data_IF_623186582568
#
_entry.id   IF_623186582568
#
_cell.length_a   1.000
_cell.length_b   1.000
_cell.length_c   1.000
_cell.angle_alpha   90.00
_cell.angle_beta   90.00
_cell.angle_gamma   90.00
#
_symmetry.space_group_name_H-M   'P 1'
#
loop_
_entity.id
_entity.type
_entity.pdbx_description
1 polymer ?
#
# COMPACT_ATOMS: atom_id res chain seq x y z
N UNK A 1 -5.16 5.86 38.67
CA UNK A 1 -4.99 6.36 37.99
C UNK A 1 -6.84 7.26 37.67
N UNK A 2 -6.75 8.57 38.03
CA UNK A 2 -7.49 9.17 38.56
C UNK A 2 -7.89 10.12 37.52
N UNK A 3 -7.60 10.46 36.30
CA UNK A 3 -8.03 10.92 34.97
C UNK A 3 -6.44 10.06 34.10
N UNK A 4 -7.30 10.28 32.64
CA UNK A 4 -5.98 10.28 31.31
C UNK A 4 -7.08 11.36 30.64
N UNK A 5 -6.11 12.22 29.97
CA UNK A 5 -6.69 13.53 28.84
C UNK A 5 -5.69 13.72 28.07
N UNK A 6 -5.95 14.29 26.98
CA UNK A 6 -5.03 14.28 25.98
C UNK A 6 -4.47 16.16 25.78
N UNK A 7 -3.53 16.48 25.18
CA UNK A 7 -3.49 17.97 24.84
C UNK A 7 -2.60 17.58 23.43
N UNK A 8 -2.84 18.80 22.71
CA UNK A 8 -2.18 19.15 21.05
C UNK A 8 -3.24 18.53 20.13
N UNK A 9 -4.24 17.55 20.69
CA UNK A 9 -5.33 17.27 19.57
C UNK A 9 -6.05 18.79 18.75
N UNK A 10 -6.02 18.53 17.52
CA UNK A 10 -6.77 19.90 16.56
C UNK A 10 -7.93 19.38 15.81
N UNK A 11 -7.66 18.38 14.92
CA UNK A 11 -8.73 17.77 13.84
C UNK A 11 -8.90 16.41 14.46
N UNK A 12 -8.54 15.44 15.13
CA UNK A 12 -8.42 14.36 15.86
C UNK A 12 -9.38 14.56 17.00
N UNK A 13 -10.10 13.35 16.72
CA UNK A 13 -11.16 13.34 18.56
C UNK A 13 -10.88 12.32 19.33
N UNK A 14 -10.65 13.11 20.69
CA UNK A 14 -10.18 12.12 21.69
C UNK A 14 -11.42 10.96 22.15
N UNK A 15 -12.49 11.21 21.74
CA UNK A 15 -13.08 10.23 22.06
C UNK A 15 -12.85 8.64 21.17
N UNK A 16 -11.70 9.04 20.14
CA UNK A 16 -12.02 7.84 19.21
C UNK A 16 -10.34 7.27 19.83
N UNK A 17 -9.57 8.18 20.71
CA UNK A 17 -8.11 7.35 21.02
C UNK A 17 -8.65 6.99 22.34
N UNK A 18 -9.78 7.40 23.18
CA UNK A 18 -9.87 7.27 24.45
C UNK A 18 -10.22 5.54 24.23
N UNK A 19 -11.04 5.52 23.23
CA UNK A 19 -11.09 3.64 23.48
C UNK A 19 -10.56 2.88 22.95
N UNK A 20 -9.28 2.99 22.80
CA UNK A 20 -7.93 2.03 21.94
C UNK A 20 -7.01 2.17 22.96
N UNK A 21 -7.17 3.06 23.88
CA UNK A 21 -6.25 2.68 25.29
C UNK A 21 -6.70 1.69 26.22
N UNK A 22 -5.48 1.27 26.35
CA UNK A 22 -5.54 0.35 27.68
C UNK A 22 -5.82 0.93 29.03
N UNK A 23 -5.15 1.49 29.36
CA UNK A 23 -5.14 2.85 30.93
C UNK A 23 -6.46 3.32 30.36
N UNK A 24 -7.66 3.10 31.27
CA UNK A 24 -8.16 3.69 31.78
C UNK A 24 -8.88 4.33 33.28
N UNK A 25 -9.62 5.36 33.00
CA UNK A 25 -9.93 6.12 34.66
C UNK A 25 -10.33 5.01 36.02
N UNK A 26 -10.13 5.35 36.82
CA UNK A 26 -10.06 4.13 37.80
C UNK A 26 -8.94 3.03 38.45
N UNK A 27 -8.30 2.72 36.93
CA UNK A 27 -7.62 1.36 36.47
C UNK A 27 -6.14 1.97 37.76
N UNK A 28 -5.33 0.83 38.02
CA UNK A 28 -4.01 0.71 39.01
C UNK A 28 -3.13 1.12 38.06
N UNK A 29 -2.16 2.47 38.11
CA UNK A 29 -1.12 3.01 37.58
C UNK A 29 -0.10 1.96 36.99
N UNK A 30 -0.07 1.17 36.12
CA UNK A 30 0.62 0.24 35.36
C UNK A 30 1.87 0.88 34.30
N UNK A 31 2.91 0.99 34.47
CA UNK A 31 3.72 1.28 33.19
C UNK A 31 3.69 0.58 32.15
N UNK A 32 3.48 -0.99 32.16
CA UNK A 32 3.58 -1.72 31.02
C UNK A 32 2.26 -1.21 29.78
N UNK A 33 1.19 -0.75 30.40
CA UNK A 33 -0.14 -0.17 29.57
C UNK A 33 0.11 0.61 29.06
N UNK A 34 0.99 1.99 29.53
CA UNK A 34 0.84 2.86 29.42
C UNK A 34 2.43 3.07 27.89
N UNK A 35 3.09 1.88 28.11
CA UNK A 35 4.15 2.04 26.88
C UNK A 35 3.29 0.91 25.50
N UNK A 36 2.26 0.49 26.19
CA UNK A 36 1.40 -0.10 25.09
C UNK A 36 0.80 0.99 24.31
N UNK A 37 -0.25 2.19 25.51
CA UNK A 37 -1.01 2.81 24.59
C UNK A 37 0.04 4.44 24.10
N UNK A 38 1.26 4.78 24.18
CA UNK A 38 2.14 5.06 23.60
C UNK A 38 2.47 4.87 22.23
N UNK A 39 2.59 3.64 22.08
CA UNK A 39 2.85 2.99 20.66
C UNK A 39 1.70 2.94 19.81
N UNK A 40 0.35 2.26 20.67
CA UNK A 40 -0.76 2.50 20.17
C UNK A 40 -0.81 3.88 19.43
N UNK A 41 -0.88 5.12 19.68
CA UNK A 41 -0.72 6.32 19.44
C UNK A 41 0.12 6.79 18.62
N UNK A 42 1.31 6.55 18.64
CA UNK A 42 2.20 6.17 17.46
C UNK A 42 2.00 5.90 16.28
N UNK A 43 1.70 4.30 16.53
CA UNK A 43 1.07 3.72 15.20
C UNK A 43 0.25 4.72 14.40
N UNK A 44 -0.39 4.72 15.34
CA UNK A 44 -1.86 5.92 14.35
C UNK A 44 -1.06 7.08 13.48
N UNK A 45 -0.09 7.46 13.01
CA UNK A 45 0.73 7.92 11.85
C UNK A 45 -0.11 8.98 11.82
N UNK A 46 -0.92 9.71 12.57
CA UNK A 46 -1.58 11.11 12.14
C UNK A 46 -0.51 11.79 13.60
N UNK A 47 0.33 11.33 14.12
CA UNK A 47 0.97 12.27 15.06
C UNK A 47 2.64 12.36 15.13
N UNK A 48 2.80 13.49 14.55
CA UNK A 48 4.39 13.62 14.67
C UNK A 48 5.41 13.48 15.56
N UNK A 49 4.37 13.68 16.71
CA UNK A 49 5.23 13.35 18.32
C UNK A 49 4.43 13.24 19.17
N UNK A 50 4.27 11.90 20.23
CA UNK A 50 3.57 11.33 21.23
C UNK A 50 4.56 11.42 22.78
N UNK A 51 4.29 12.04 23.61
CA UNK A 51 4.57 11.96 24.71
C UNK A 51 3.75 12.16 25.84
N UNK A 52 3.87 11.32 27.16
CA UNK A 52 3.57 11.16 28.48
C UNK A 52 3.82 11.58 29.78
N UNK A 53 3.09 12.79 30.27
CA UNK A 53 3.54 13.03 31.42
C UNK A 53 2.85 12.17 32.86
N UNK A 54 3.16 11.94 33.92
CA UNK A 54 2.55 11.55 35.11
C UNK A 54 2.85 12.38 36.34
N UNK A 55 1.03 12.67 36.79
CA UNK A 55 1.69 13.54 38.16
C UNK A 55 0.58 13.07 38.96
N UNK A 56 1.61 12.89 39.98
CA UNK A 56 0.76 11.75 41.05
C UNK A 56 0.99 13.20 42.41
N UNK A 57 -0.12 12.86 43.52
CA UNK A 57 -0.41 13.46 44.74
C UNK A 57 0.11 12.81 45.65
N UNK A 58 1.71 13.41 45.75
CA UNK A 58 2.31 12.84 46.66
C UNK A 58 1.62 13.06 48.55
N UNK A 59 0.85 13.85 48.65
CA UNK A 59 -0.12 14.17 50.06
C UNK A 59 -1.19 13.21 50.23
N UNK A 60 -1.59 12.56 49.82
CA UNK A 60 -2.88 11.12 49.84
C UNK A 60 -2.46 10.48 49.81
N UNK A 61 -3.51 9.81 50.88
CA UNK A 61 -3.28 8.68 51.58
C UNK A 61 -3.75 7.28 49.94
N UNK A 62 -4.47 7.75 48.98
CA UNK A 62 -5.05 7.41 47.89
C UNK A 62 -4.03 7.68 47.11
N UNK A 63 -2.80 7.65 46.02
CA UNK A 63 -1.94 7.88 45.64
C UNK A 63 -2.36 8.14 44.33
N UNK A 64 -3.47 9.52 43.72
CA UNK A 64 -4.08 9.81 42.63
C UNK A 64 -2.94 10.03 41.43
N UNK A 65 -3.20 9.54 39.90
CA UNK A 65 -2.09 9.52 39.50
C UNK A 65 -3.30 10.14 37.97
N UNK A 66 -2.68 11.33 37.51
CA UNK A 66 -2.77 12.49 36.07
C UNK A 66 -2.13 11.62 35.21
N UNK A 67 -3.13 11.18 34.05
CA UNK A 67 -1.91 10.97 33.16
C UNK A 67 -2.68 11.89 31.63
N UNK A 68 -1.55 12.73 31.16
CA UNK A 68 -1.80 13.52 29.85
C UNK A 68 -0.80 12.95 28.91
N UNK A 69 -1.29 12.96 28.15
CA UNK A 69 -0.79 11.97 26.52
C UNK A 69 -0.86 13.69 25.90
N UNK A 70 0.53 14.43 25.51
CA UNK A 70 1.32 14.94 24.80
C UNK A 70 1.22 15.02 23.65
N UNK A 71 0.39 15.38 22.23
CA UNK A 71 0.74 15.23 21.20
C UNK A 71 0.92 15.79 19.81
N UNK A 72 1.71 16.01 19.06
CA UNK A 72 1.63 16.93 18.02
C UNK A 72 1.29 16.47 16.44
N UNK A 73 -0.37 16.84 16.28
CA UNK A 73 -0.57 16.74 15.19
C UNK A 73 0.06 16.49 13.82
N UNK A 74 0.15 15.99 12.47
CA UNK A 74 0.70 15.76 11.81
C UNK A 74 0.00 16.64 10.33
N UNK A 75 0.66 17.19 9.84
CA UNK A 75 -0.15 17.45 8.31
C UNK A 75 -0.68 15.92 7.65
N UNK A 76 -2.26 15.81 8.06
CA UNK A 76 -2.89 14.77 7.13
C UNK A 76 -3.86 15.01 6.31
N UNK A 77 -3.47 16.34 5.81
CA UNK A 77 -4.41 16.49 4.25
C UNK A 77 -3.24 17.18 3.34
N UNK A 78 -2.35 16.36 2.19
CA UNK A 78 -1.50 16.11 1.26
C UNK A 78 -2.09 16.35 -0.20
N UNK A 79 -1.29 17.07 -0.85
CA UNK A 79 -1.43 17.21 -2.36
C UNK A 79 -0.85 16.04 -2.86
N UNK A 80 -1.58 15.10 -4.17
CA UNK A 80 -1.13 13.92 -4.86
C UNK A 80 0.13 15.44 -6.46
N UNK A 81 0.89 14.83 -6.83
CA UNK A 81 1.49 15.47 -7.84
C UNK A 81 2.39 14.56 -8.66
N UNK A 82 2.38 14.16 -9.59
CA UNK A 82 2.97 13.35 -10.82
C UNK A 82 3.01 13.91 -12.01
N UNK A 83 4.33 14.26 -12.39
CA UNK A 83 4.52 14.20 -13.95
C UNK A 83 5.17 13.16 -14.10
N UNK A 84 5.10 12.65 -15.59
CA UNK A 84 6.02 11.71 -15.92
C UNK A 84 5.80 11.60 -17.66
N UNK A 85 6.72 10.76 -18.50
CA UNK A 85 6.38 10.57 -20.11
C UNK A 85 7.63 10.79 -20.83
N UNK A 86 7.67 10.24 -22.15
CA UNK A 86 8.45 10.76 -23.28
C UNK A 86 7.78 11.61 -23.97
N UNK A 87 8.40 11.84 -24.79
CA UNK A 87 8.49 12.47 -26.22
C UNK A 87 7.09 12.13 -27.09
N UNK A 88 6.40 13.12 -27.13
CA UNK A 88 4.97 12.98 -27.63
C UNK A 88 3.97 12.30 -26.51
N UNK A 89 4.34 11.52 -25.37
CA UNK A 89 3.43 10.93 -24.58
C UNK A 89 3.38 11.60 -22.81
N UNK A 90 2.81 12.46 -22.49
CA UNK A 90 2.80 13.30 -20.70
C UNK A 90 1.72 12.58 -20.33
N UNK A 91 2.01 12.25 -18.92
CA UNK A 91 1.47 11.95 -18.15
C UNK A 91 0.94 12.62 -16.91
N UNK A 92 0.07 13.38 -16.58
CA UNK A 92 -0.07 14.09 -15.71
C UNK A 92 -1.25 13.69 -14.33
N UNK A 93 -0.60 13.48 -13.16
CA UNK A 93 -1.42 13.37 -11.80
C UNK A 93 -1.59 14.55 -10.96
N UNK A 94 -2.63 14.59 -10.30
CA UNK A 94 -3.38 15.92 -9.82
C UNK A 94 -4.46 15.14 -8.45
N UNK A 95 -3.89 15.64 -7.54
CA UNK A 95 -5.19 15.10 -6.63
C UNK A 95 -4.69 15.83 -4.99
N UNK A 96 -5.52 15.27 -4.19
CA UNK A 96 -5.48 15.56 -3.07
C UNK A 96 -6.10 14.25 -1.94
N UNK A 97 -5.27 14.09 -1.08
CA UNK A 97 -5.20 13.10 0.03
C UNK A 97 -5.54 13.75 1.55
N UNK A 98 -6.46 12.98 2.40
CA UNK A 98 -6.56 12.94 3.65
C UNK A 98 -6.64 12.32 4.15
N UNK A 99 -5.72 12.08 5.14
CA UNK A 99 -4.76 10.59 6.31
C UNK A 99 -5.37 10.64 7.63
N UNK A 100 -6.59 11.43 7.58
CA UNK A 100 -6.96 11.82 9.32
C UNK A 100 -8.33 11.90 8.77
N UNK A 101 -9.36 11.75 8.09
CA UNK A 101 -10.76 11.71 7.88
C UNK A 101 -11.87 11.61 8.69
N UNK A 102 -12.07 12.10 9.34
CA UNK A 102 -13.39 12.37 10.33
C UNK A 102 -12.80 12.96 11.91
N UNK A 103 -11.06 13.07 11.75
CA UNK A 103 -10.41 12.75 13.08
C UNK A 103 -10.58 11.56 13.45
N UNK A 104 -10.70 10.55 12.49
CA UNK A 104 -10.49 8.82 13.27
C UNK A 104 -9.55 8.49 12.34
N UNK A 105 -8.09 8.62 11.61
CA UNK A 105 -7.45 7.56 10.99
C UNK A 105 -8.25 7.66 9.26
N UNK A 106 -9.02 7.70 9.32
CA UNK A 106 -9.72 8.06 8.00
C UNK A 106 -8.56 8.23 6.79
N UNK A 107 -8.86 7.39 5.69
CA UNK A 107 -8.04 8.02 4.50
C UNK A 107 -9.25 8.21 3.82
N UNK A 108 -9.21 9.34 2.81
CA UNK A 108 -9.83 9.78 1.56
C UNK A 108 -8.89 10.57 0.37
N UNK A 109 -9.27 9.55 -0.45
CA UNK A 109 -8.50 10.95 -1.83
C UNK A 109 -9.20 11.00 -3.14
N UNK A 110 -9.21 12.37 -3.79
CA UNK A 110 -9.47 12.55 -5.17
C UNK A 110 -8.24 12.16 -5.61
N UNK A 111 -8.05 11.60 -7.31
CA UNK A 111 -6.72 11.45 -7.78
C UNK A 111 -7.37 11.28 -9.35
N UNK A 112 -6.86 12.53 -10.12
CA UNK A 112 -7.15 12.70 -11.82
C UNK A 112 -5.71 12.44 -12.07
N UNK A 113 -5.63 11.77 -13.01
CA UNK A 113 -4.68 11.34 -14.17
C UNK A 113 -5.22 11.94 -15.37
N UNK A 114 -4.16 12.18 -16.16
CA UNK A 114 -4.18 12.34 -17.98
C UNK A 114 -3.21 11.39 -18.39
N UNK A 115 -3.31 10.53 -19.29
CA UNK A 115 -2.27 10.26 -20.16
C UNK A 115 -3.17 9.48 -21.33
N UNK A 116 -2.91 10.16 -22.70
CA UNK A 116 -3.92 10.12 -23.70
C UNK A 116 -4.78 10.20 -23.59
N UNK A 117 -5.70 10.03 -22.35
CA UNK A 117 -7.04 10.38 -22.04
C UNK A 117 -7.35 10.77 -20.34
N UNK A 118 -8.44 11.07 -20.06
CA UNK A 118 -8.53 11.18 -18.79
C UNK A 118 -9.14 10.26 -17.86
N UNK A 119 -8.48 9.86 -16.64
CA UNK A 119 -9.11 9.23 -15.98
C UNK A 119 -9.28 9.78 -14.38
N UNK A 120 -9.93 9.04 -13.60
CA UNK A 120 -9.74 9.64 -12.45
C UNK A 120 -10.38 8.31 -10.89
N UNK A 121 -9.87 8.56 -9.81
CA UNK A 121 -10.48 7.90 -8.63
C UNK A 121 -10.50 8.33 -7.58
N UNK A 122 -12.01 8.13 -6.73
CA UNK A 122 -11.99 8.68 -5.54
C UNK A 122 -11.73 7.56 -4.51
N UNK A 123 -11.14 7.17 -3.52
CA UNK A 123 -11.91 6.13 -2.48
C UNK A 123 -11.62 6.91 -1.68
N UNK A 124 -12.46 5.96 -0.51
CA UNK A 124 -12.38 6.50 1.12
C UNK A 124 -11.65 5.02 1.71
N UNK A 125 -11.18 5.16 2.99
CA UNK A 125 -10.72 4.16 3.39
C UNK A 125 -10.68 3.94 5.04
N UNK A 126 -11.92 4.16 5.75
CA UNK A 126 -12.28 3.92 6.62
C UNK A 126 -12.08 2.87 8.12
N UNK A 127 -11.11 2.60 8.95
CA UNK A 127 -11.13 1.43 9.76
C UNK A 127 -11.95 1.79 10.53
N UNK A 128 -12.33 2.82 11.47
CA UNK A 128 -13.49 2.84 12.43
C UNK A 128 -14.54 3.90 11.91
N UNK A 129 -15.68 3.21 11.89
CA UNK A 129 -17.10 3.90 11.98
C UNK A 129 -17.36 4.72 13.48
N UNK A 130 -17.01 5.66 13.39
CA UNK A 130 -17.24 6.27 14.64
C UNK A 130 -16.24 5.48 16.07
N UNK A 131 -17.07 4.94 17.17
CA UNK A 131 -16.09 4.27 18.16
C UNK A 131 -16.04 2.74 17.50
N UNK A 132 -16.90 2.57 16.53
CA UNK A 132 -17.91 0.71 16.73
C UNK A 132 -16.09 0.30 15.89
N UNK A 133 -16.17 -1.07 16.05
CA UNK A 133 -15.33 -2.14 15.45
C UNK A 133 -15.26 -2.24 13.94
N UNK A 134 -16.68 -1.57 13.31
CA UNK A 134 -16.91 -1.72 11.93
C UNK A 134 -16.03 -0.79 11.29
N UNK A 135 -15.90 -1.29 10.16
CA UNK A 135 -15.03 -0.20 8.80
C UNK A 135 -15.60 -0.25 7.54
N UNK A 136 -15.34 0.83 6.55
CA UNK A 136 -15.48 0.42 5.26
C UNK A 136 -14.87 1.00 4.23
N UNK A 137 -14.09 0.57 3.47
CA UNK A 137 -13.89 1.03 1.86
C UNK A 137 -14.59 0.86 0.91
N UNK A 138 -14.30 2.15 0.42
CA UNK A 138 -15.16 2.49 -1.11
C UNK A 138 -14.64 3.29 -2.00
N UNK A 139 -14.65 2.98 -3.30
CA UNK A 139 -13.82 3.50 -4.50
C UNK A 139 -14.86 3.03 -5.80
N UNK A 140 -14.60 4.33 -6.23
CA UNK A 140 -14.71 4.71 -7.68
C UNK A 140 -13.86 5.30 -8.39
N UNK A 141 -13.25 4.48 -9.43
CA UNK A 141 -12.25 4.90 -10.32
C UNK A 141 -13.25 4.44 -11.60
N UNK A 142 -12.69 5.49 -12.89
CA UNK A 142 -12.75 5.86 -14.31
C UNK A 142 -11.30 5.80 -14.81
N UNK A 143 -11.19 4.36 -15.73
CA UNK A 143 -10.16 4.67 -16.26
C UNK A 143 -10.19 4.58 -17.80
N UNK A 144 -9.11 5.49 -18.26
CA UNK A 144 -8.99 5.41 -19.32
C UNK A 144 -7.74 5.33 -20.21
N UNK A 145 -7.40 4.69 -21.32
CA UNK A 145 -6.12 4.19 -21.99
C UNK A 145 -6.57 4.02 -23.26
N UNK A 146 -5.13 4.34 -23.96
CA UNK A 146 -5.05 3.21 -25.47
C UNK A 146 -3.82 2.32 -25.28
N UNK A 147 -4.91 1.11 -25.48
CA UNK A 147 -4.62 -0.17 -25.61
C UNK A 147 -4.01 -0.88 -26.97
N UNK A 148 -2.36 -1.19 -27.16
CA UNK A 148 -2.19 -1.33 -28.11
C UNK A 148 -2.43 -3.16 -27.98
N UNK A 149 -3.26 -3.58 -28.95
CA UNK A 149 -3.48 -4.91 -29.26
C UNK A 149 -2.50 -5.78 -30.20
N UNK A 150 -1.58 -6.38 -29.95
CA UNK A 150 -0.70 -7.04 -31.34
C UNK A 150 -1.56 -8.25 -31.40
N UNK A 151 -1.80 -8.56 -32.48
CA UNK A 151 -2.14 -10.36 -33.32
C UNK A 151 -0.51 -10.38 -34.37
N UNK A 152 -0.06 -11.44 -34.21
CA UNK A 152 0.56 -11.66 -35.25
C UNK A 152 1.52 -11.04 -35.42
N UNK A 153 1.63 -10.08 -37.15
CA UNK A 153 2.12 -8.87 -37.34
C UNK A 153 1.28 -7.63 -37.68
N UNK A 154 0.20 -8.00 -36.99
CA UNK A 154 -0.51 -6.56 -36.72
C UNK A 154 -0.53 -5.87 -35.82
N UNK A 155 -0.88 -4.78 -35.48
CA UNK A 155 -0.68 -4.18 -34.17
C UNK A 155 -2.26 -2.96 -34.58
N UNK A 156 -3.21 -3.12 -33.61
CA UNK A 156 -4.11 -1.65 -33.58
C UNK A 156 -4.29 -1.12 -32.38
N UNK A 157 -5.06 0.04 -32.02
CA UNK A 157 -5.34 0.35 -30.88
C UNK A 157 -6.51 0.36 -30.44
N UNK A 158 -7.07 0.68 -29.32
CA UNK A 158 -7.74 0.49 -28.47
C UNK A 158 -8.19 1.49 -27.52
N UNK A 159 -9.29 2.42 -28.04
CA UNK A 159 -10.04 3.41 -26.63
C UNK A 159 -10.34 2.85 -25.56
N UNK A 160 -9.39 2.15 -24.38
CA UNK A 160 -10.08 0.87 -23.04
C UNK A 160 -10.57 2.19 -22.35
N UNK A 161 -11.86 2.05 -22.08
CA UNK A 161 -12.31 2.77 -20.44
C UNK A 161 -12.72 1.59 -19.44
N UNK A 162 -12.49 1.66 -18.43
CA UNK A 162 -12.77 0.95 -17.35
C UNK A 162 -13.49 1.45 -16.12
N UNK A 163 -14.49 1.66 -15.97
CA UNK A 163 -14.91 1.54 -14.33
C UNK A 163 -15.38 0.78 -13.66
N UNK A 164 -14.70 0.95 -12.60
CA UNK A 164 -14.86 0.29 -11.22
C UNK A 164 -15.31 0.85 -9.86
N UNK A 165 -16.46 0.08 -9.12
CA UNK A 165 -17.48 0.77 -8.23
C UNK A 165 -16.99 -0.24 -7.47
N UNK A 166 -16.32 -0.28 -6.43
CA UNK A 166 -15.88 -1.01 -5.26
C UNK A 166 -16.59 -0.73 -3.75
N UNK A 167 -16.90 -1.58 -3.19
CA UNK A 167 -17.57 -1.33 -1.94
C UNK A 167 -16.77 -2.42 -0.75
N UNK A 168 -16.45 -2.36 0.31
CA UNK A 168 -16.01 -3.34 1.14
C UNK A 168 -16.20 -2.99 2.48
N UNK A 169 -17.40 -3.21 3.39
CA UNK A 169 -17.08 -3.55 4.44
C UNK A 169 -16.31 -4.18 5.57
N UNK A 170 -15.40 -4.02 6.41
CA UNK A 170 -15.15 -4.22 7.43
C UNK A 170 -15.27 -4.19 8.58
N UNK A 171 -14.49 -5.46 9.53
CA UNK A 171 -14.78 -5.54 11.08
C UNK A 171 -13.41 -5.83 12.04
N UNK A 172 -12.70 -4.87 12.83
CA UNK A 172 -11.80 -5.50 13.95
C UNK A 172 -12.51 -6.90 14.54
N UNK A 173 -11.82 -7.57 14.18
CA UNK A 173 -11.97 -9.11 15.56
C UNK A 173 -11.49 -8.96 16.60
N UNK A 174 -10.18 -7.66 16.23
CA UNK A 174 -9.27 -7.58 17.48
C UNK A 174 -8.05 -6.42 17.15
N UNK A 175 -7.89 -5.46 18.51
CA UNK A 175 -6.40 -4.23 17.81
C UNK A 175 -5.57 -4.79 16.63
N UNK A 176 -5.37 -6.67 16.82
CA UNK A 176 -4.16 -6.22 15.55
C UNK A 176 -4.87 -7.39 13.86
N UNK A 177 -6.15 -7.86 13.94
CA UNK A 177 -6.81 -8.36 12.75
C UNK A 177 -7.90 -7.55 12.88
N UNK A 178 -7.70 -7.22 11.16
CA UNK A 178 -8.91 -6.55 10.99
C UNK A 178 -9.18 -7.39 9.32
N UNK A 179 -10.56 -7.75 8.92
CA UNK A 179 -11.54 -8.29 7.90
C UNK A 179 -11.83 -7.61 7.18
N UNK A 180 -11.73 -7.35 5.97
CA UNK A 180 -12.92 -6.66 4.79
C UNK A 180 -13.54 -7.64 4.04
N UNK A 181 -14.49 -7.77 3.75
CA UNK A 181 -15.34 -8.28 2.68
C UNK A 181 -16.44 -7.94 2.04
N UNK A 182 -16.30 -7.94 0.54
CA UNK A 182 -17.02 -7.47 -0.63
C UNK A 182 -17.02 -7.42 -1.79
N UNK A 183 -16.94 -6.47 -2.69
CA UNK A 183 -16.95 -7.11 -4.15
C UNK A 183 -16.99 -5.69 -4.64
N UNK A 184 -16.78 -5.42 -6.60
CA UNK A 184 -16.95 -4.58 -7.35
C UNK A 184 -17.34 -5.08 -8.06
N UNK A 185 -18.75 -3.95 -8.74
CA UNK A 185 -18.88 -3.88 -10.37
C UNK A 185 -17.94 -3.14 -11.35
N UNK A 186 -17.58 -3.96 -12.40
CA UNK A 186 -16.53 -3.13 -13.08
C UNK A 186 -17.35 -3.59 -14.69
N UNK A 187 -17.11 -2.05 -15.23
CA UNK A 187 -17.79 -2.24 -16.93
C UNK A 187 -16.18 -2.07 -17.84
N UNK A 188 -15.86 -2.86 -18.22
CA UNK A 188 -15.11 -2.27 -19.30
C UNK A 188 -15.43 -2.25 -21.09
N UNK A 189 -15.25 -1.18 -21.66
CA UNK A 189 -15.42 -0.78 -22.82
C UNK A 189 -14.27 -0.55 -23.84
N UNK A 190 -14.18 -1.10 -24.90
CA UNK A 190 -12.62 -1.23 -26.01
C UNK A 190 -13.72 -0.39 -27.14
N UNK A 191 -13.07 0.63 -27.70
CA UNK A 191 -13.68 0.66 -28.57
C UNK A 191 -12.05 0.84 -29.51
N UNK A 192 -12.29 0.29 -31.47
CA UNK A 192 -11.18 0.35 -32.34
C UNK A 192 -11.22 1.36 -32.34
N UNK A 193 -9.63 2.53 -32.06
CA UNK A 193 -8.97 3.36 -32.99
C UNK A 193 -8.18 3.41 -34.38
N UNK A 194 -9.14 2.99 -35.72
CA UNK A 194 -9.69 2.94 -36.68
C UNK A 194 -8.29 2.80 -37.35
N UNK A 195 -7.03 2.94 -37.56
CA UNK A 195 -5.80 2.56 -37.94
C UNK A 195 -5.30 1.77 -38.95
N UNK A 196 -6.18 0.43 -38.96
CA UNK A 196 -5.70 -0.78 -39.60
C UNK A 196 -7.04 -1.70 -39.39
N UNK A 197 -7.18 -2.14 -40.70
CA UNK A 197 -8.38 -3.11 -41.48
C UNK A 197 -8.68 -4.47 -40.37
N UNK A 198 -9.53 -3.92 -39.46
CA UNK A 198 -9.86 -5.07 -38.07
C UNK A 198 -10.91 -6.08 -38.28
N UNK A 199 -10.91 -5.78 -39.92
CA UNK A 199 -11.85 -7.29 -40.84
C UNK A 199 -10.76 -7.77 -40.99
N UNK A 200 -9.74 -8.12 -41.48
CA UNK A 200 -9.08 -8.79 -41.64
C UNK A 200 -8.09 -9.59 -40.32
N UNK A 201 -8.26 -9.39 -39.38
CA UNK A 201 -7.65 -10.00 -38.46
C UNK A 201 -8.45 -10.37 -37.40
N UNK A 202 -10.03 -10.31 -37.60
CA UNK A 202 -11.05 -10.77 -36.50
C UNK A 202 -10.83 -10.26 -35.12
N UNK A 203 -10.49 -9.05 -35.44
CA UNK A 203 -10.85 -8.21 -33.82
C UNK A 203 -12.20 -7.57 -34.04
N UNK A 204 -13.12 -7.69 -33.19
CA UNK A 204 -13.93 -7.12 -32.92
C UNK A 204 -14.20 -5.27 -32.93
N UNK A 205 -14.84 -4.73 -33.75
CA UNK A 205 -15.05 -3.19 -33.41
C UNK A 205 -15.01 -2.50 -32.10
N UNK A 206 -15.94 -3.16 -31.09
CA UNK A 206 -16.25 -3.14 -29.76
C UNK A 206 -16.31 -3.89 -29.07
N UNK A 207 -15.91 -3.97 -27.88
CA UNK A 207 -16.03 -5.08 -27.03
C UNK A 207 -16.77 -4.15 -25.39
N UNK A 208 -17.89 -4.74 -25.27
CA UNK A 208 -18.41 -3.81 -24.06
C UNK A 208 -18.76 -5.20 -22.81
N UNK A 209 -18.15 -5.13 -22.22
CA UNK A 209 -18.38 -6.25 -20.85
C UNK A 209 -18.68 -5.60 -19.50
N UNK A 210 -19.06 -6.60 -18.42
CA UNK A 210 -19.73 -6.55 -17.43
C UNK A 210 -18.69 -7.41 -16.42
N UNK A 211 -18.51 -7.09 -15.38
CA UNK A 211 -17.38 -8.18 -14.57
C UNK A 211 -18.62 -7.88 -12.99
N UNK A 212 -18.32 -8.88 -12.25
CA UNK A 212 -18.55 -9.25 -11.15
C UNK A 212 -17.53 -9.59 -10.13
N UNK A 213 -16.54 -8.59 -9.23
CA UNK A 213 -15.56 -8.80 -8.13
C UNK A 213 -16.29 -9.59 -6.80
N UNK A 214 -15.80 -10.24 -6.79
CA UNK A 214 -15.81 -10.63 -5.02
C UNK A 214 -14.51 -10.44 -4.28
N UNK A 215 -14.29 -9.65 -3.31
CA UNK A 215 -13.00 -10.08 -2.27
C UNK A 215 -12.76 -10.44 -0.69
N UNK A 216 -12.06 -10.77 -0.50
CA UNK A 216 -11.53 -10.34 0.82
C UNK A 216 -10.22 -9.80 1.43
N UNK A 217 -10.00 -9.69 2.24
CA UNK A 217 -8.52 -8.60 2.67
C UNK A 217 -8.75 -8.99 3.88
N UNK A 218 -7.92 -9.72 4.94
CA UNK A 218 -7.15 -9.78 6.21
C UNK A 218 -5.89 -9.39 6.43
N UNK A 219 -5.94 -8.66 7.18
CA UNK A 219 -4.55 -7.81 7.92
C UNK A 219 -4.57 -8.23 8.90
N UNK A 220 -3.62 -9.01 9.29
CA UNK A 220 -2.62 -9.17 10.94
C UNK A 220 -1.90 -8.03 11.29
N UNK A 221 -1.85 -7.17 11.69
CA UNK A 221 -0.58 -5.75 12.07
C UNK A 221 -0.34 -5.86 13.39
N UNK A 222 0.78 -5.93 13.67
CA UNK A 222 1.52 -5.81 14.70
C UNK A 222 3.39 -5.09 14.66
N UNK A 223 2.79 -4.05 13.89
CA UNK A 223 3.92 -3.01 13.48
C UNK A 223 4.25 -1.94 14.69
N UNK A 224 4.98 -1.76 14.88
CA UNK A 224 5.66 -0.56 15.46
C UNK A 224 6.43 0.28 15.55
N UNK A 225 5.85 1.50 15.12
CA UNK A 225 6.33 2.81 14.52
C UNK A 225 6.87 3.45 15.93
N UNK A 226 8.20 3.84 15.07
CA UNK A 226 9.23 4.75 15.60
C UNK A 226 9.97 6.01 15.27
N UNK A 227 9.33 6.80 14.40
CA UNK A 227 9.49 7.82 13.79
C UNK A 227 10.15 7.01 12.30
N UNK A 228 11.63 7.05 12.37
CA UNK A 228 12.12 6.43 10.65
C UNK A 228 12.13 4.79 11.12
N UNK A 229 12.16 4.19 11.87
CA UNK A 229 12.18 2.77 12.08
C UNK A 229 10.71 2.34 12.06
N UNK A 230 11.33 1.21 12.08
CA UNK A 230 9.71 0.25 12.19
C UNK A 230 10.24 -1.15 13.50
N UNK A 231 9.32 -1.59 13.75
CA UNK A 231 9.51 -2.98 14.44
C UNK A 231 7.89 -4.00 14.28
N UNK A 232 8.49 -5.55 14.45
CA UNK A 232 6.95 -6.38 14.34
C UNK A 232 7.24 -6.84 13.35
N UNK A 233 5.86 -7.16 12.72
CA UNK A 233 5.49 -7.93 11.34
C UNK A 233 4.11 -7.31 11.23
N UNK A 234 3.47 -7.53 10.31
CA UNK A 234 2.25 -7.21 9.46
C UNK A 234 2.10 -8.44 8.54
N UNK A 235 1.38 -9.22 8.11
CA UNK A 235 0.55 -10.10 6.81
C UNK A 235 -0.84 -9.79 6.66
N UNK A 236 -0.96 -9.76 4.93
CA UNK A 236 -2.12 -9.34 4.07
C UNK A 236 -2.34 -10.35 3.48
N UNK A 237 -3.51 -10.97 3.93
CA UNK A 237 -3.96 -11.94 2.83
C UNK A 237 -5.34 -11.06 1.90
N UNK A 238 -4.96 -11.42 0.81
CA UNK A 238 -5.99 -10.60 -0.55
C UNK A 238 -6.47 -12.59 -1.29
N UNK A 239 -7.68 -12.55 -1.42
CA UNK A 239 -8.50 -12.98 -2.12
C UNK A 239 -9.41 -12.71 -3.00
N UNK A 240 -9.74 -12.79 -3.82
CA UNK A 240 -10.14 -12.12 -5.08
C UNK A 240 -11.11 -13.18 -6.30
N UNK A 241 -12.26 -12.91 -6.99
CA UNK A 241 -13.24 -13.76 -7.06
C UNK A 241 -14.01 -12.76 -8.68
N UNK A 242 -13.32 -13.13 -9.49
CA UNK A 242 -14.17 -12.64 -10.82
C UNK A 242 -14.97 -13.37 -11.81
N UNK A 243 -15.68 -12.97 -12.07
CA UNK A 243 -16.94 -13.82 -12.87
C UNK A 243 -17.50 -12.50 -13.88
N UNK A 244 -16.89 -13.13 -15.14
CA UNK A 244 -17.55 -12.48 -16.33
C UNK A 244 -18.63 -13.09 -17.33
N UNK A 245 -19.49 -12.46 -17.88
CA UNK A 245 -20.40 -13.32 -18.65
C UNK A 245 -20.08 -14.03 -20.06
N UNK A 246 -18.77 -13.55 -20.38
CA UNK A 246 -17.93 -13.95 -21.51
C UNK A 246 -16.84 -15.25 -21.31
N UNK A 247 -16.65 -15.19 -20.16
CA UNK A 247 -15.28 -16.51 -19.94
C UNK A 247 -15.98 -17.23 -18.83
N UNK A 248 -16.74 -18.53 -19.55
CA UNK A 248 -16.59 -20.04 -19.03
C UNK A 248 -15.99 -20.30 -17.78
N UNK A 249 -14.62 -19.30 -17.50
CA UNK A 249 -13.36 -20.60 -16.22
C UNK A 249 -13.67 -18.80 -15.42
N UNK A 250 -14.13 -18.79 -14.32
CA UNK A 250 -14.28 -17.57 -13.32
C UNK A 250 -12.54 -17.81 -13.01
N UNK A 251 -12.08 -16.49 -12.49
CA UNK A 251 -10.51 -16.11 -12.29
C UNK A 251 -10.59 -15.91 -10.86
N UNK A 252 -10.00 -16.77 -10.35
CA UNK A 252 -9.71 -16.60 -8.99
C UNK A 252 -7.99 -16.01 -9.03
N UNK A 253 -7.72 -15.37 -7.87
CA UNK A 253 -6.41 -14.70 -7.27
C UNK A 253 -6.27 -14.57 -6.18
N UNK A 254 -5.45 -15.04 -5.19
CA UNK A 254 -4.84 -15.01 -3.59
C UNK A 254 -3.57 -14.69 -3.84
N UNK A 255 -2.69 -14.33 -3.06
CA UNK A 255 -1.65 -13.52 -2.30
C UNK A 255 -1.74 -13.57 -1.14
N UNK A 256 -0.50 -13.49 -0.31
CA UNK A 256 -0.48 -12.86 1.10
C UNK A 256 1.11 -12.72 0.75
N UNK A 257 0.78 -11.13 1.29
CA UNK A 257 2.47 -10.43 1.84
C UNK A 257 2.56 -10.44 3.23
N UNK A 258 4.13 -10.79 3.47
CA UNK A 258 4.60 -10.30 5.21
C UNK A 258 5.72 -9.85 5.34
N UNK A 259 5.50 -8.91 6.19
CA UNK A 259 6.79 -8.05 6.43
C UNK A 259 6.95 -7.71 7.72
N UNK A 260 8.37 -8.13 7.70
CA UNK A 260 9.17 -8.12 9.23
C UNK A 260 10.08 -7.20 9.45
N UNK A 261 10.17 -6.63 10.32
CA UNK A 261 11.25 -5.37 11.04
C UNK A 261 11.70 -5.82 12.14
N UNK A 262 13.23 -5.34 12.24
CA UNK A 262 13.74 -5.58 13.41
C UNK A 262 14.85 -4.11 13.40
N UNK A 263 15.28 -3.49 14.91
CA UNK A 263 15.65 -2.43 15.17
C UNK A 263 16.58 -2.91 15.88
N UNK A 264 17.81 -2.53 15.12
CA UNK A 264 19.60 -2.52 16.16
C UNK A 264 20.23 -1.34 16.05
N UNK A 265 19.98 -0.48 17.43
CA UNK A 265 20.60 0.77 17.13
C UNK A 265 20.04 1.88 16.02
N UNK A 266 20.85 2.69 15.17
CA UNK A 266 20.77 3.13 14.35
C UNK A 266 20.03 2.49 12.84
N UNK A 267 20.10 1.07 12.72
CA UNK A 267 19.97 0.03 11.81
C UNK A 267 18.61 -0.35 11.88
N UNK A 268 17.51 -0.65 11.03
CA UNK A 268 16.68 -1.25 10.74
C UNK A 268 16.50 -2.10 9.67
N UNK A 269 16.44 -3.48 9.75
CA UNK A 269 16.14 -4.68 8.79
C UNK A 269 14.88 -5.01 8.77
N UNK A 270 14.65 -4.80 7.12
CA UNK A 270 13.14 -5.37 6.60
C UNK A 270 13.13 -6.03 5.96
N UNK A 271 12.28 -7.33 6.22
CA UNK A 271 11.93 -8.01 5.10
C UNK A 271 10.81 -8.13 4.75
N UNK A 272 10.37 -8.66 3.03
CA UNK A 272 9.07 -8.87 2.72
C UNK A 272 9.07 -10.19 2.10
N UNK A 273 8.32 -10.87 2.47
CA UNK A 273 7.72 -12.16 1.56
C UNK A 273 6.44 -11.91 0.30
N UNK A 274 6.39 -12.08 -0.69
CA UNK A 274 4.91 -12.46 -1.19
C UNK A 274 4.98 -13.60 -1.39
N UNK A 275 3.68 -14.37 -1.95
CA UNK A 275 3.86 -15.51 -2.21
C UNK A 275 1.85 -15.67 -3.44
N UNK A 276 1.74 -15.77 -4.23
CA UNK A 276 0.41 -15.52 -5.27
C UNK A 276 0.76 -16.71 -5.97
N UNK A 277 -0.76 -16.93 -5.66
CA UNK A 277 -1.53 -17.58 -7.23
C UNK A 277 -2.87 -17.56 -7.96
N UNK A 278 -2.76 -17.49 -9.08
CA UNK A 278 -4.06 -17.03 -9.69
C UNK A 278 -4.67 -18.60 -10.79
N UNK A 279 -5.76 -18.46 -11.48
CA UNK A 279 -6.02 -19.29 -12.40
C UNK A 279 -5.53 -19.37 -13.01
N UNK A 280 -4.90 -20.08 -13.94
CA UNK A 280 -3.73 -20.41 -14.89
C UNK A 280 -3.91 -20.46 -16.24
N UNK A 281 -4.61 -19.70 -16.74
CA UNK A 281 -5.07 -19.84 -18.51
C UNK A 281 -3.98 -18.74 -18.89
N UNK A 282 -3.75 -19.38 -20.15
CA UNK A 282 -3.51 -18.29 -21.08
C UNK A 282 -3.98 -17.46 -21.37
N UNK A 283 -2.66 -16.22 -21.29
CA UNK A 283 -3.72 -14.70 -21.32
C UNK A 283 -2.69 -13.68 -21.46
N UNK A 284 -3.31 -12.62 -22.10
CA UNK A 284 -1.83 -11.24 -22.36
C UNK A 284 -1.83 -10.28 -21.36
N UNK A 285 -2.45 -10.93 -20.16
CA UNK A 285 -2.59 -9.90 -18.78
C UNK A 285 -2.90 -10.72 -17.62
N UNK A 286 -1.43 -11.73 -17.14
CA UNK A 286 -1.68 -12.09 -16.02
C UNK A 286 -1.75 -11.19 -15.13
N UNK A 287 -2.11 -11.66 -13.88
CA UNK A 287 -2.38 -10.63 -12.59
C UNK A 287 -0.70 -10.16 -11.72
N UNK A 288 -0.11 -11.51 -11.80
CA UNK A 288 1.44 -10.78 -11.23
C UNK A 288 2.08 -10.35 -12.31
N UNK A 289 3.25 -9.25 -11.03
CA UNK A 289 4.16 -8.90 -12.16
C UNK A 289 5.28 -8.39 -11.42
N UNK A 290 6.48 -8.52 -12.58
CA UNK A 290 7.89 -7.86 -11.91
C UNK A 290 7.92 -6.70 -12.16
N UNK A 291 8.06 -5.60 -11.16
CA UNK A 291 8.00 -4.20 -11.66
C UNK A 291 8.87 -3.31 -10.22
N UNK A 292 9.51 -2.49 -10.99
CA UNK A 292 10.35 -1.51 -9.99
C UNK A 292 9.64 -0.77 -8.68
N UNK A 293 8.25 -0.75 -8.98
CA UNK A 293 7.95 0.30 -7.96
C UNK A 293 6.90 -0.58 -7.28
N UNK A 294 7.03 -1.89 -7.39
CA UNK A 294 5.55 -2.95 -7.04
C UNK A 294 7.33 -3.55 -6.20
N UNK A 295 7.98 -4.56 -6.89
CA UNK A 295 8.58 -5.48 -5.79
C UNK A 295 9.92 -6.26 -6.39
N UNK A 296 10.38 -5.36 -7.40
CA UNK A 296 12.08 -5.38 -7.81
C UNK A 296 12.65 -4.46 -7.76
N UNK A 297 13.47 -3.49 -7.28
CA UNK A 297 14.30 -2.43 -7.80
C UNK A 297 14.84 -2.33 -8.57
N UNK A 298 14.96 -0.97 -9.79
CA UNK A 298 15.88 -1.09 -10.50
C UNK A 298 15.62 -2.33 -11.78
N UNK A 299 14.84 -2.88 -11.73
CA UNK A 299 13.99 -3.73 -12.67
C UNK A 299 13.21 -3.10 -14.07
N UNK A 300 12.99 -2.17 -14.20
CA UNK A 300 11.71 -1.06 -15.20
C UNK A 300 10.71 -1.76 -14.75
N UNK A 301 9.42 -1.21 -15.63
CA UNK A 301 8.20 -0.79 -15.52
C UNK A 301 7.50 -2.55 -15.97
N UNK A 302 7.11 -3.53 -15.30
CA UNK A 302 6.29 -4.39 -15.75
C UNK A 302 7.17 -5.04 -16.04
N UNK A 303 8.36 -5.62 -16.60
CA UNK A 303 9.43 -6.23 -17.13
C UNK A 303 8.61 -7.71 -17.67
N UNK A 304 7.75 -8.80 -16.72
CA UNK A 304 7.57 -9.99 -16.55
C UNK A 304 6.08 -10.01 -16.11
N UNK A 305 5.27 -10.40 -16.34
CA UNK A 305 4.06 -11.17 -15.93
C UNK A 305 3.46 -12.64 -16.00
N UNK A 306 3.03 -12.96 -14.68
CA UNK A 306 2.75 -14.32 -14.15
C UNK A 306 1.52 -14.62 -13.61
N UNK A 307 1.27 -16.22 -13.80
CA UNK A 307 -0.17 -16.74 -12.88
C UNK A 307 0.50 -17.26 -11.47
N UNK A 308 1.62 -17.17 -10.86
CA UNK A 308 2.12 -17.20 -9.34
C UNK A 308 3.49 -16.25 -9.70
N UNK A 309 3.39 -15.84 -8.47
CA UNK A 309 4.44 -15.34 -7.96
C UNK A 309 5.43 -15.73 -6.54
N UNK A 310 6.36 -15.74 -6.84
CA UNK A 310 7.31 -15.34 -5.23
C UNK A 310 8.19 -14.66 -5.40
N UNK A 311 8.09 -13.58 -4.26
CA UNK A 311 8.70 -12.22 -4.20
C UNK A 311 9.46 -12.37 -2.67
N UNK A 312 11.17 -12.05 -2.57
CA UNK A 312 11.74 -12.27 -1.41
C UNK A 312 12.19 -11.17 -1.42
N UNK A 313 12.27 -9.75 -0.64
CA UNK A 313 12.36 -8.03 -0.20
C UNK A 313 13.48 -8.64 0.98
N UNK A 314 14.86 -8.00 0.91
CA UNK A 314 15.39 -7.42 2.21
C UNK A 314 15.87 -6.42 1.88
N UNK A 315 16.09 -5.05 3.35
CA UNK A 315 16.39 -4.40 3.22
C UNK A 315 16.85 -3.59 4.67
N UNK A 316 18.36 -3.58 4.33
CA UNK A 316 18.72 -2.81 5.39
C UNK A 316 19.31 -1.13 5.49
N UNK A 317 18.51 -0.36 6.78
CA UNK A 317 18.23 0.68 6.48
C UNK A 317 19.39 1.42 7.78
N UNK A 318 19.92 2.46 7.49
CA UNK A 318 21.20 3.00 8.73
C UNK A 318 20.48 4.56 8.66
N UNK A 319 20.40 5.24 9.98
CA UNK A 319 20.67 6.74 10.30
C UNK A 319 21.63 6.58 9.92
N UNK A 320 22.00 7.52 9.63
CA UNK A 320 23.09 8.63 9.46
C UNK A 320 22.91 10.34 9.99
N UNK A 321 22.26 10.64 10.20
CA UNK A 321 21.53 12.04 10.87
C UNK A 321 19.79 11.34 11.24
N UNK A 322 20.00 12.18 12.40
CA UNK A 322 18.35 12.71 12.91
C UNK A 322 18.28 13.76 13.80
N UNK A 323 17.03 14.74 13.39
CA UNK A 323 16.84 15.53 14.13
C UNK A 323 14.93 15.70 14.40
N UNK A 324 14.77 16.72 14.88
CA UNK A 324 13.20 16.72 15.26
C UNK A 324 12.32 17.06 13.96
N UNK A 325 13.55 17.43 12.74
CA UNK A 325 11.92 17.89 11.24
C UNK A 325 12.54 16.72 10.38
N UNK A 326 13.29 15.62 10.80
CA UNK A 326 13.19 14.53 10.20
C UNK A 326 14.83 13.51 10.02
N UNK A 327 15.02 12.53 9.53
CA UNK A 327 15.79 11.82 9.05
C UNK A 327 16.31 11.68 8.08
N UNK A 328 17.65 11.33 8.02
CA UNK A 328 18.72 10.58 6.18
C UNK A 328 18.96 9.23 7.26
N UNK A 329 18.74 8.44 6.25
CA UNK A 329 19.01 7.23 6.10
C UNK A 329 19.75 6.48 4.35
N UNK A 330 21.08 6.00 4.76
CA UNK A 330 21.64 5.18 3.77
C UNK A 330 20.76 3.62 3.50
N UNK A 331 20.52 3.39 2.52
CA UNK A 331 19.72 2.02 2.53
C UNK A 331 20.91 0.76 1.87
N UNK A 332 21.04 -0.35 2.12
CA UNK A 332 21.08 -1.57 1.08
C UNK A 332 20.16 -2.47 1.24
N UNK A 333 20.31 -3.35 -0.36
CA UNK A 333 19.07 -3.95 -0.45
C UNK A 333 19.19 -5.41 -1.34
N UNK A 334 18.56 -6.19 -1.22
CA UNK A 334 18.47 -7.49 -2.17
C UNK A 334 17.14 -7.64 -2.76
N UNK A 335 16.67 -8.13 -3.81
CA UNK A 335 15.20 -8.04 -4.35
C UNK A 335 15.16 -9.62 -4.80
N UNK A 336 15.11 -10.30 -4.55
CA UNK A 336 14.42 -11.37 -5.57
C UNK A 336 12.71 -11.72 -5.80
N UNK A 337 12.69 -12.18 -6.99
CA UNK A 337 11.50 -12.36 -7.68
C UNK A 337 11.25 -13.66 -8.85
N UNK A 338 10.33 -14.25 -8.64
CA UNK A 338 10.11 -15.05 -10.11
C UNK A 338 8.91 -15.02 -9.96
N UNK A 339 8.67 -15.55 -11.18
CA UNK A 339 6.83 -15.90 -11.85
C UNK A 339 6.54 -17.72 -12.79
N UNK A 340 5.54 -17.67 -12.64
CA UNK A 340 5.01 -18.60 -13.24
C UNK A 340 3.91 -17.92 -14.42
N UNK A 341 5.00 -17.91 -15.88
CA UNK A 341 4.46 -17.66 -16.85
C UNK A 341 2.97 -18.37 -16.79
N UNK A 342 1.99 -17.51 -18.22
CA UNK A 342 0.63 -18.08 -17.78
C UNK A 342 0.74 -19.27 -18.96
N UNK A 343 -0.11 -20.36 -18.46
CA UNK A 343 -0.35 -21.70 -18.70
C UNK A 343 0.92 -22.76 -18.62
N UNK A 344 1.77 -21.88 -17.61
CA UNK A 344 3.10 -22.96 -17.70
C UNK A 344 2.56 -23.46 -16.36
N UNK A 345 3.77 -24.52 -15.77
CA UNK A 345 4.03 -25.01 -14.17
C UNK A 345 4.66 -24.75 -13.48
N UNK A 346 4.51 -24.67 -12.31
CA UNK A 346 5.38 -24.20 -11.42
C UNK A 346 6.87 -24.70 -11.12
N UNK A 347 7.44 -25.58 -11.89
CA UNK A 347 8.91 -25.95 -12.47
C UNK A 347 9.30 -24.74 -13.24
N UNK A 348 8.44 -23.88 -14.21
CA UNK A 348 9.05 -23.20 -14.69
C UNK A 348 9.33 -21.55 -14.10
N UNK A 349 8.77 -21.40 -12.63
CA UNK A 349 9.58 -20.64 -11.72
C UNK A 349 10.75 -20.75 -11.45
N UNK A 350 11.52 -22.10 -11.14
CA UNK A 350 12.60 -22.10 -11.26
C UNK A 350 13.67 -21.99 -12.65
N UNK A 351 13.18 -21.57 -13.42
CA UNK A 351 14.03 -21.25 -14.97
C UNK A 351 14.58 -19.89 -14.39
N UNK A 352 15.67 -20.09 -14.68
CA UNK A 352 16.71 -18.83 -14.85
C UNK A 352 16.11 -17.14 -15.52
N UNK A 353 15.47 -17.76 -16.41
CA UNK A 353 14.47 -16.92 -17.62
C UNK A 353 13.40 -15.86 -16.44
N UNK A 354 12.81 -16.89 -15.82
CA UNK A 354 11.85 -16.71 -15.17
C UNK A 354 12.26 -15.58 -13.74
N UNK A 355 13.61 -15.87 -13.14
CA UNK A 355 14.07 -15.35 -12.10
C UNK A 355 14.61 -14.00 -12.29
N UNK A 356 13.99 -13.04 -11.38
CA UNK A 356 14.81 -11.74 -11.75
C UNK A 356 15.40 -11.32 -10.56
N UNK A 357 16.80 -10.98 -10.49
CA UNK A 357 17.33 -10.76 -8.94
C UNK A 357 17.87 -9.38 -9.43
N UNK A 358 17.88 -8.55 -8.04
CA UNK A 358 18.77 -7.22 -8.12
C UNK A 358 19.20 -7.03 -6.90
N UNK A 359 20.03 -6.24 -6.56
CA UNK A 359 20.37 -5.69 -5.03
C UNK A 359 20.99 -4.57 -5.68
N UNK A 360 21.31 -3.63 -4.68
CA UNK A 360 21.92 -2.05 -4.65
C UNK A 360 21.47 -1.21 -3.05
N UNK A 361 21.77 -0.30 -3.28
CA UNK A 361 22.10 0.95 -2.40
C UNK A 361 21.37 2.31 -2.38
N UNK A 362 20.95 3.18 -1.86
CA UNK A 362 19.99 4.13 -1.83
C UNK A 362 20.50 5.03 -0.78
N UNK A 363 19.22 5.92 -0.89
CA UNK A 363 18.81 7.19 0.22
C UNK A 363 17.78 7.43 0.99
N UNK A 364 17.90 7.91 1.63
CA UNK A 364 16.11 8.14 1.94
C UNK A 364 16.08 9.26 3.01
N UNK A 365 14.90 10.07 2.65
CA UNK A 365 14.85 11.39 3.88
C UNK A 365 13.32 10.98 4.51
N UNK A 366 13.62 10.97 5.80
CA UNK A 366 12.17 10.79 6.60
C UNK A 366 11.75 12.29 7.09
N UNK A 367 9.76 12.67 7.18
CA UNK A 367 9.79 13.98 7.38
C UNK A 367 8.95 13.95 8.18
N UNK A 368 9.02 14.14 9.39
CA UNK A 368 7.89 13.86 10.40
C UNK A 368 6.80 14.78 10.26
N UNK A 369 6.71 15.66 9.68
CA UNK A 369 5.66 16.59 9.83
C UNK A 369 4.33 16.70 9.26
N UNK A 370 5.04 15.60 7.91
CA UNK A 370 4.16 15.55 6.23
C UNK A 370 4.03 13.75 6.43
N UNK A 371 2.79 13.69 7.59
CA UNK A 371 2.35 12.22 7.74
C UNK A 371 3.29 10.92 7.48
N UNK A 372 4.81 11.20 8.30
CA UNK A 372 5.98 10.78 7.86
C UNK A 372 6.57 9.89 6.83
N UNK A 373 6.52 11.68 5.65
CA UNK A 373 6.61 11.03 4.44
C UNK A 373 7.86 10.73 4.07
N UNK A 374 8.45 9.31 3.27
CA UNK A 374 10.23 9.17 3.00
C UNK A 374 10.17 10.03 1.66
N UNK A 375 10.87 10.44 0.95
CA UNK A 375 11.74 10.32 -0.22
C UNK A 375 12.23 9.63 -0.39
N UNK A 376 12.59 8.95 -1.37
CA UNK A 376 13.92 7.62 -1.64
C UNK A 376 14.64 7.92 -2.83
N UNK A 377 15.45 7.42 -2.88
CA UNK A 377 16.50 7.29 -4.18
C UNK A 377 17.03 5.89 -4.14
N UNK A 378 17.00 4.71 -4.88
CA UNK A 378 17.23 3.37 -4.99
C UNK A 378 18.43 3.18 -6.14
N UNK A 379 19.48 2.84 -6.44
CA UNK A 379 20.06 2.34 -7.71
C UNK A 379 20.28 0.73 -7.44
N UNK A 380 19.62 -0.31 -8.31
CA UNK A 380 19.39 -1.19 -8.56
C UNK A 380 20.38 -1.49 -9.55
N UNK A 381 21.16 -3.12 -9.59
CA UNK A 381 21.47 -3.56 -10.23
C UNK A 381 21.33 -5.55 -10.71
N UNK A 382 21.55 -5.97 -11.79
CA UNK A 382 21.38 -7.55 -11.36
C UNK A 382 22.93 -8.21 -11.61
N UNK A 383 23.16 -8.69 -9.98
CA UNK A 383 24.31 -9.51 -9.93
C UNK A 383 24.47 -10.49 -10.97
N UNK A 384 23.88 -11.32 -11.41
CA UNK A 384 23.82 -12.28 -12.65
C UNK A 384 23.72 -11.79 -14.15
N UNK A 385 23.37 -10.39 -14.39
CA UNK A 385 23.41 -9.92 -15.60
C UNK A 385 23.89 -8.35 -15.91
N UNK A 386 25.42 -8.10 -15.53
CA UNK A 386 26.03 -6.76 -14.70
C UNK A 386 25.33 -6.16 -16.14
N UNK A 387 24.93 -5.59 -16.88
CA UNK A 387 24.70 -4.95 -17.89
C UNK A 387 22.81 -4.39 -17.55
N UNK A 388 22.14 -5.10 -16.75
CA UNK A 388 20.68 -4.51 -16.11
C UNK A 388 20.77 -3.55 -15.26
N UNK A 389 20.59 -2.22 -15.01
CA UNK A 389 21.14 -1.49 -13.61
C UNK A 389 19.23 -0.52 -14.26
N UNK A 390 19.33 0.12 -13.22
CA UNK A 390 17.97 1.24 -13.00
C UNK A 390 18.26 1.77 -11.60
N UNK A 391 17.67 3.29 -11.97
CA UNK A 391 16.82 4.27 -10.58
C UNK A 391 15.65 4.32 -10.23
N UNK A 392 15.35 4.03 -8.72
CA UNK A 392 13.57 4.29 -8.67
C UNK A 392 14.24 5.09 -7.43
N UNK A 393 13.25 6.24 -8.41
CA UNK A 393 12.39 7.22 -7.07
C UNK A 393 11.38 6.82 -6.64
N UNK A 394 10.95 7.54 -5.32
CA UNK A 394 9.54 6.47 -4.47
C UNK A 394 9.57 8.00 -3.69
N UNK A 395 8.13 7.71 -3.23
CA UNK A 395 7.07 8.37 -2.32
C UNK A 395 7.09 7.52 -0.97
N UNK A 396 7.39 7.50 -0.18
CA UNK A 396 6.91 6.23 1.31
C UNK A 396 7.47 5.48 1.11
N UNK A 397 7.81 4.37 2.40
CA UNK A 397 8.58 3.15 1.88
C UNK A 397 8.14 2.34 1.13
N UNK A 398 9.31 1.64 0.40
CA UNK A 398 9.31 0.09 -0.36
C UNK A 398 8.02 -0.68 0.47
N UNK A 399 8.36 -1.17 1.17
CA UNK A 399 7.06 -2.46 1.41
C UNK A 399 7.54 -2.04 3.36
#
# INVERSE_FOLDING_TARGET
>A
ISAVEFTGTKRTKEDFLYRWLTSKQGDSLHHPSLEEDLKFLQNLSIFSSVAYTIETDTGSINQNAVITFTVEESLALLPIIGIGGIQENVNIQIGLADYNVGGRTGQAAFIYNYYDRHSFQAYLHQRYIRTTPFGIAANIERRATLEPVYVDTFSTTYLATRWVVEMMPGIHINRFIYVQGGGAWLKETYTNNNDIAIFDIGLPEVVDTEKWLFKILITADRRQYDRQHVGGWVSQLHAEHINSPFDPVPFFKVFNENKWYVRGGDGNYAGRLRLGVATNTFSPFPPFVLDSYVNIRGAGNRIARGTAEVVLNQEYRYTLYENNWGAFQLVGFSDLGTLRPAGGTFKDMLDENNVVWRTGAGGRIYMSRFYHLFLRADFGFNPLKGKENGFVLGLGQYF
#
